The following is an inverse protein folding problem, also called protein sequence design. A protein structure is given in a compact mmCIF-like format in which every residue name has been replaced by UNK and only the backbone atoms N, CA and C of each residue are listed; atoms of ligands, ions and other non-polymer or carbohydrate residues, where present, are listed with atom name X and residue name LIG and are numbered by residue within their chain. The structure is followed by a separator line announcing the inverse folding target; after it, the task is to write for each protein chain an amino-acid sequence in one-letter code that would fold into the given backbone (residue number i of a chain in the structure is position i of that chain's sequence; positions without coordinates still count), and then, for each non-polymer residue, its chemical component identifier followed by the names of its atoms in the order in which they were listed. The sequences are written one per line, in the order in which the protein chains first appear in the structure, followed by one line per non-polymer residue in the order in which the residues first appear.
data_IF_982213680588
#
_entry.id   IF_982213680588
#
_cell.length_a   1.000
_cell.length_b   1.000
_cell.length_c   1.000
_cell.angle_alpha   90.00
_cell.angle_beta   90.00
_cell.angle_gamma   90.00
#
_symmetry.space_group_name_H-M   'P 1'
#
loop_
_entity.id
_entity.type
_entity.pdbx_description
1 polymer ?
#
# COMPACT_ATOMS: atom_id res chain seq x y z
N UNK A 1 -2.03 -41.58 -1.56
CA UNK A 1 -2.60 -40.62 -2.65
C UNK A 1 -3.63 -39.91 -2.07
N UNK A 2 -3.61 -39.18 -1.32
CA UNK A 2 -4.57 -37.33 -1.01
C UNK A 2 -4.03 -36.52 -1.63
N UNK A 3 -4.78 -35.79 -2.17
CA UNK A 3 -4.79 -34.51 -2.93
C UNK A 3 -3.99 -33.45 -2.73
N UNK A 4 -3.34 -32.78 -3.39
CA UNK A 4 -2.60 -31.39 -3.12
C UNK A 4 -3.77 -30.18 -3.25
N UNK A 5 -3.85 -30.09 -2.15
CA UNK A 5 -4.92 -28.83 -2.16
C UNK A 5 -3.78 -27.43 -2.09
N UNK A 6 -4.12 -27.28 -3.17
CA UNK A 6 -3.56 -25.99 -4.34
C UNK A 6 -4.34 -25.02 -3.24
N UNK A 7 -4.03 -24.45 -2.35
CA UNK A 7 -4.60 -23.01 -1.84
C UNK A 7 -4.42 -21.93 -3.24
N UNK A 8 -5.03 -22.18 -3.89
CA UNK A 8 -4.76 -20.76 -5.19
C UNK A 8 -5.46 -19.45 -4.21
N UNK A 9 -4.10 -19.26 -3.66
CA UNK A 9 -3.98 -17.80 -3.62
C UNK A 9 -4.81 -16.74 -3.36
N UNK A 10 -6.11 -16.89 -2.64
CA UNK A 10 -6.54 -15.51 -2.32
C UNK A 10 -5.84 -15.00 -0.96
N UNK A 11 -4.69 -14.63 -1.47
CA UNK A 11 -4.12 -13.57 -0.54
C UNK A 11 -4.64 -12.19 -1.06
N UNK A 12 -5.64 -11.79 -0.48
CA UNK A 12 -5.41 -10.48 -0.03
C UNK A 12 -4.42 -10.30 0.21
N UNK A 13 -3.88 -9.27 -0.65
CA UNK A 13 -2.04 -8.92 -0.58
C UNK A 13 -2.46 -8.25 0.56
N UNK A 14 -1.47 -8.35 1.88
CA UNK A 14 -1.58 -7.97 3.23
C UNK A 14 -0.97 -6.02 2.98
N UNK A 15 -1.92 -5.20 3.05
CA UNK A 15 -1.25 -4.28 2.52
C UNK A 15 -0.18 -3.71 3.01
N UNK A 16 0.25 -4.40 4.35
CA UNK A 16 1.49 -3.62 5.16
C UNK A 16 2.69 -4.19 4.09
N UNK A 17 2.46 -5.75 3.90
CA UNK A 17 3.28 -6.45 3.37
C UNK A 17 3.50 -5.80 1.84
N UNK A 18 2.76 -5.07 1.14
CA UNK A 18 2.42 -4.23 -0.47
C UNK A 18 3.59 -3.36 0.02
N UNK A 19 3.37 -2.30 1.04
CA UNK A 19 3.85 -1.29 1.41
C UNK A 19 5.47 -1.19 1.91
N UNK A 20 5.71 -2.28 2.54
CA UNK A 20 7.05 -2.73 3.17
C UNK A 20 7.70 -2.96 1.78
N UNK A 21 7.24 -3.85 1.02
CA UNK A 21 7.81 -4.44 -0.58
C UNK A 21 7.97 -3.32 -1.15
N UNK A 22 7.25 -2.09 -1.37
CA UNK A 22 7.28 -0.80 -2.18
C UNK A 22 8.17 0.37 -1.88
N UNK A 23 8.09 0.25 -0.07
CA UNK A 23 8.54 1.55 0.48
C UNK A 23 10.19 1.82 0.00
N UNK A 24 10.67 0.93 -0.70
CA UNK A 24 12.30 1.45 -1.06
C UNK A 24 11.89 1.75 -2.55
N UNK A 25 10.55 1.70 -3.28
CA UNK A 25 10.22 1.95 -5.11
C UNK A 25 9.46 3.74 -5.04
N UNK A 26 9.17 4.75 -4.05
CA UNK A 26 8.67 5.29 -4.40
C UNK A 26 8.23 5.73 -5.84
N UNK A 27 9.06 5.70 -6.91
CA UNK A 27 9.26 5.75 -8.20
C UNK A 27 7.96 4.99 -8.51
N UNK A 28 7.82 3.74 -8.13
CA UNK A 28 7.45 2.98 -9.07
C UNK A 28 5.89 2.82 -8.20
N UNK A 29 5.23 3.85 -7.15
CA UNK A 29 3.91 3.33 -6.62
C UNK A 29 3.57 4.99 -7.12
N UNK A 30 4.29 6.09 -7.19
CA UNK A 30 3.88 6.89 -8.28
C UNK A 30 3.48 7.01 -9.54
N UNK A 31 4.12 5.42 -10.29
CA UNK A 31 3.54 4.90 -11.74
C UNK A 31 2.44 4.00 -11.26
N UNK A 32 2.25 3.19 -10.24
CA UNK A 32 1.28 2.43 -10.86
C UNK A 32 -0.74 3.12 -11.11
N UNK A 33 -1.15 4.32 -10.60
CA UNK A 33 -2.01 5.05 -10.89
C UNK A 33 -2.00 5.57 -12.43
N UNK A 34 -0.51 5.80 -13.09
CA UNK A 34 -0.47 5.67 -14.12
C UNK A 34 -0.45 4.49 -14.81
N UNK A 35 -0.33 3.56 -14.63
CA UNK A 35 -0.70 2.05 -15.30
C UNK A 35 -1.67 1.47 -14.81
N UNK A 36 -2.28 2.59 -14.55
CA UNK A 36 -4.31 1.42 -13.81
C UNK A 36 -4.26 0.96 -13.18
N UNK A 37 -3.18 0.79 -12.56
CA UNK A 37 -3.11 -0.33 -11.23
C UNK A 37 -4.05 0.32 -10.25
N UNK A 38 -4.75 1.26 -10.00
CA UNK A 38 -5.32 1.84 -9.06
C UNK A 38 -5.47 1.08 -7.41
N UNK A 39 -5.90 -0.53 -7.81
CA UNK A 39 -6.51 -1.02 -6.58
C UNK A 39 -4.42 -1.66 -5.50
N UNK A 40 -3.52 -1.01 -6.43
CA UNK A 40 -2.33 -1.43 -5.73
C UNK A 40 -1.90 -0.49 -4.98
N UNK A 41 -1.83 0.57 -6.12
CA UNK A 41 -2.16 2.16 -5.68
C UNK A 41 -2.52 2.65 -3.69
N UNK A 42 -4.19 1.98 -4.22
CA UNK A 42 -4.62 2.00 -2.61
C UNK A 42 -4.35 1.19 -1.28
N UNK A 43 -3.42 -0.32 -2.15
CA UNK A 43 -2.99 -1.00 -1.03
C UNK A 43 -1.65 -0.25 -0.61
N UNK A 44 -0.70 0.29 -1.25
CA UNK A 44 0.10 0.94 -0.98
C UNK A 44 0.04 1.72 0.09
N UNK A 45 -0.98 2.59 0.19
CA UNK A 45 -1.61 3.91 0.78
C UNK A 45 -2.07 3.44 2.11
N UNK A 46 -2.62 2.41 2.06
CA UNK A 46 -3.47 1.86 3.31
C UNK A 46 -2.30 1.43 4.39
N UNK A 47 -1.02 0.36 3.23
CA UNK A 47 0.08 -0.13 4.55
C UNK A 47 0.61 0.82 4.73
N UNK A 48 0.35 2.31 4.30
CA UNK A 48 1.95 2.84 4.82
C UNK A 48 1.00 3.84 6.23
N UNK A 49 -0.16 4.15 5.70
CA UNK A 49 -1.46 4.11 7.49
C UNK A 49 -1.04 3.08 8.50
N UNK A 50 -1.21 2.17 8.02
CA UNK A 50 -0.80 0.79 8.78
C UNK A 50 0.34 0.63 9.71
N UNK A 51 1.13 1.10 8.70
CA UNK A 51 2.70 0.88 9.26
C UNK A 51 3.47 2.01 10.15
N UNK A 52 3.31 3.01 9.57
CA UNK A 52 4.08 4.49 10.06
C UNK A 52 3.11 5.15 10.98
N UNK A 53 1.32 5.40 10.80
CA UNK A 53 0.93 5.71 11.18
C UNK A 53 -0.17 4.94 12.48
N UNK A 54 0.02 3.32 12.72
CA UNK A 54 -0.68 2.32 12.79
C UNK A 54 -1.81 2.64 13.33
N UNK A 55 -2.43 3.01 11.85
CA UNK A 55 -3.92 2.75 11.95
C UNK A 55 -4.30 1.46 11.83
N UNK A 56 -5.68 1.22 12.17
CA UNK A 56 -6.48 0.26 11.70
C UNK A 56 -6.70 -0.04 10.20
N UNK A 57 -7.06 -1.75 9.80
CA UNK A 57 -6.86 -1.51 8.44
C UNK A 57 -8.27 -1.25 7.64
N UNK A 58 -9.47 -1.08 8.47
CA UNK A 58 -10.57 0.09 8.35
C UNK A 58 -10.74 1.28 7.95
N UNK A 59 -10.06 1.68 9.00
CA UNK A 59 -9.68 2.92 9.22
C UNK A 59 -8.89 3.54 8.07
N UNK A 60 -7.71 2.40 7.75
CA UNK A 60 -6.82 3.25 7.07
C UNK A 60 -7.57 3.10 5.25
N UNK A 61 -8.14 2.26 5.20
CA UNK A 61 -8.87 2.17 3.63
C UNK A 61 -10.08 3.19 4.04
N UNK A 62 -10.71 3.67 4.78
CA UNK A 62 -11.88 4.65 5.16
C UNK A 62 -11.04 6.09 4.18
N UNK A 63 -9.93 6.36 4.64
CA UNK A 63 -9.14 7.54 4.62
C UNK A 63 -8.70 7.38 3.31
N UNK A 64 -8.37 6.26 2.50
CA UNK A 64 -7.97 6.07 1.41
C UNK A 64 -9.04 6.35 0.41
N UNK A 65 -10.01 6.19 0.42
CA UNK A 65 -11.31 6.23 -0.32
C UNK A 65 -11.64 7.50 -0.38
N UNK A 66 -10.95 8.14 -1.27
CA UNK A 66 -11.58 9.84 -1.62
C UNK A 66 -10.13 10.36 -1.37
N UNK A 67 -9.34 10.52 -0.69
CA UNK A 67 -8.06 11.29 -0.10
C UNK A 67 -6.66 10.48 -0.88
N UNK A 68 -6.70 9.71 -1.45
CA UNK A 68 -5.27 8.97 -2.32
C UNK A 68 -4.13 10.27 -1.93
N UNK A 69 -4.70 11.41 -3.12
CA UNK A 69 -3.67 11.94 -3.62
C UNK A 69 -3.27 13.14 -2.03
N UNK A 70 -4.00 13.36 -1.31
CA UNK A 70 -3.50 13.68 0.12
C UNK A 70 -2.25 12.95 0.83
N UNK A 71 -2.80 11.54 0.81
CA UNK A 71 -2.16 10.18 1.64
C UNK A 71 -0.52 10.50 1.31
N UNK A 72 -1.18 10.27 -0.38
CA UNK A 72 0.50 10.49 -1.08
C UNK A 72 1.34 11.87 -0.99
N UNK A 73 1.27 12.60 -1.27
CA UNK A 73 1.60 14.21 -0.35
C UNK A 73 2.36 13.88 0.91
N UNK A 74 1.48 13.31 2.04
CA UNK A 74 2.03 12.66 3.34
C UNK A 74 3.39 11.84 2.99
N UNK A 75 3.43 11.12 2.31
CA UNK A 75 3.82 9.52 1.74
C UNK A 75 5.15 10.39 1.39
N UNK A 76 5.39 11.24 0.52
CA UNK A 76 6.65 11.78 -0.05
C UNK A 76 6.63 12.86 0.69
N UNK A 77 6.61 13.73 1.54
CA UNK A 77 7.30 14.70 2.72
C UNK A 77 7.62 14.13 3.31
N UNK A 78 7.35 12.76 4.03
CA UNK A 78 7.90 11.66 5.80
C UNK A 78 9.47 11.00 4.26
N UNK A 79 9.17 11.57 3.13
CA UNK A 79 10.19 10.18 2.62
C UNK A 79 11.44 11.20 2.05
N UNK A 80 10.74 12.56 1.63
CA UNK A 80 11.85 13.89 1.49
C UNK A 80 12.75 13.89 2.90
N UNK A 81 12.24 14.23 3.66
CA UNK A 81 12.86 13.64 5.31
C UNK A 81 13.45 13.10 5.94
N UNK A 82 13.64 12.06 5.76
CA UNK A 82 14.58 10.81 5.81
C UNK A 82 15.92 11.33 5.10
N UNK A 83 16.31 12.14 4.20
CA UNK A 83 17.25 12.68 3.42
C UNK A 83 18.61 13.27 3.94
N UNK A 84 18.54 13.12 5.43
CA UNK A 84 19.43 13.67 6.79
C UNK A 84 20.12 13.28 7.49
#
# INVERSE_FOLDING_TARGET
MAYSTSHENDQAHDPRTVYLEMRGDLQGVLALPLEGKQDLFREVLVGYLMVEHNYSEERARRLVTGNEAAILVMLTEESDNELW
#
